data_IF_606504147159
#
_entry.id   IF_606504147159
#
_cell.length_a   1.000
_cell.length_b   1.000
_cell.length_c   1.000
_cell.angle_alpha   90.00
_cell.angle_beta   90.00
_cell.angle_gamma   90.00
#
_symmetry.space_group_name_H-M   'P 1'
#
loop_
_entity.id
_entity.type
_entity.pdbx_description
1 polymer ?
#
# COMPACT_ATOMS: atom_id res chain seq x y z
N UNK A 1 -12.30 -13.54 -7.83
CA UNK A 1 -11.81 -12.27 -6.99
C UNK A 1 -11.15 -12.43 -5.91
N UNK A 2 -11.59 -13.38 -4.46
CA UNK A 2 -11.13 -12.75 -3.17
C UNK A 2 -9.62 -13.79 -3.53
N UNK A 3 -9.16 -14.64 -3.95
CA UNK A 3 -7.90 -15.29 -4.05
C UNK A 3 -7.20 -14.44 -5.03
N UNK A 4 -7.45 -13.49 -6.25
CA UNK A 4 -6.69 -12.80 -6.91
C UNK A 4 -6.30 -11.66 -5.83
N UNK A 5 -7.31 -11.32 -4.99
CA UNK A 5 -6.79 -9.82 -4.23
C UNK A 5 -5.77 -10.37 -2.95
N UNK A 6 -5.98 -11.49 -2.75
CA UNK A 6 -5.44 -11.79 -2.02
C UNK A 6 -3.72 -12.64 -1.92
N UNK A 7 -3.50 -12.80 -3.38
CA UNK A 7 -2.34 -12.70 -3.94
C UNK A 7 -1.81 -11.67 -3.96
N UNK A 8 -2.52 -10.73 -4.86
CA UNK A 8 -1.97 -9.33 -4.75
C UNK A 8 -1.38 -8.94 -4.10
N UNK A 9 -2.58 -8.62 -2.49
CA UNK A 9 -2.06 -8.51 -1.46
C UNK A 9 -0.46 -8.86 -0.67
N UNK A 10 -0.38 -9.83 -0.78
CA UNK A 10 0.66 -10.73 -0.54
C UNK A 10 2.37 -10.24 -1.53
N UNK A 11 1.81 -9.89 -2.98
CA UNK A 11 2.59 -10.06 -3.64
C UNK A 11 3.35 -8.14 -3.49
N UNK A 12 2.63 -7.20 -2.93
CA UNK A 12 2.60 -5.82 -2.26
C UNK A 12 3.56 -5.75 -0.96
N UNK A 13 2.79 -6.97 -0.81
CA UNK A 13 3.66 -6.99 0.75
C UNK A 13 5.06 -7.68 0.65
N UNK A 14 5.28 -8.44 -0.25
CA UNK A 14 6.68 -8.96 -0.69
C UNK A 14 8.11 -7.85 -1.02
N UNK A 15 7.13 -6.83 -1.96
CA UNK A 15 7.80 -5.92 -2.63
C UNK A 15 8.40 -5.25 -1.08
N UNK A 16 7.28 -4.75 -0.40
CA UNK A 16 7.66 -3.40 0.79
C UNK A 16 8.62 -4.20 1.29
N UNK A 17 8.94 -5.78 1.35
CA UNK A 17 9.65 -6.69 2.28
C UNK A 17 11.07 -6.41 1.46
N UNK A 18 11.01 -6.31 0.44
CA UNK A 18 12.35 -6.19 -0.08
C UNK A 18 12.57 -4.81 -0.29
N UNK A 19 11.73 -3.89 -0.14
CA UNK A 19 12.55 -2.34 -0.09
C UNK A 19 13.15 -1.88 0.89
N UNK A 20 11.89 -2.26 2.19
CA UNK A 20 12.47 -2.19 3.54
C UNK A 20 14.01 -2.93 4.09
N UNK A 21 14.05 -3.61 3.42
CA UNK A 21 15.28 -4.63 3.61
C UNK A 21 16.45 -4.13 2.89
N UNK A 22 16.40 -3.63 1.56
CA UNK A 22 17.47 -2.34 1.34
C UNK A 22 17.71 -1.46 2.05
N UNK A 23 16.97 -0.82 2.92
CA UNK A 23 17.81 0.05 3.84
C UNK A 23 18.46 -0.45 4.73
N UNK A 24 18.73 -1.69 4.96
CA UNK A 24 19.37 -2.43 6.24
C UNK A 24 20.21 -3.02 5.76
N UNK A 25 20.00 -3.64 4.71
CA UNK A 25 20.85 -4.52 3.76
C UNK A 25 20.99 -3.99 2.05
N UNK A 26 21.47 -2.99 1.85
CA UNK A 26 21.50 -2.44 0.40
C UNK A 26 22.26 -2.93 -0.41
N UNK A 27 21.19 -3.37 -1.68
CA UNK A 27 21.95 -4.52 -2.71
C UNK A 27 22.85 -3.70 -3.45
N UNK A 28 23.61 -4.72 -4.20
CA UNK A 28 24.92 -3.40 -4.84
C UNK A 28 24.78 -3.13 -5.86
N UNK A 29 25.30 -1.71 -6.15
CA UNK A 29 25.86 -0.96 -7.07
C UNK A 29 24.28 -0.20 -7.15
N UNK A 30 23.87 -0.13 -8.67
CA UNK A 30 22.32 1.18 -9.27
C UNK A 30 20.97 0.32 -8.60
N UNK A 31 21.06 -0.85 -8.34
CA UNK A 31 20.10 -1.67 -7.63
C UNK A 31 19.14 -1.24 -6.32
N UNK A 32 20.58 -0.34 -5.14
CA UNK A 32 19.82 0.31 -3.94
C UNK A 32 19.51 1.40 -4.78
N UNK A 33 20.16 2.35 -5.28
CA UNK A 33 19.27 3.36 -5.81
C UNK A 33 17.99 3.62 -6.40
N UNK A 34 17.74 2.38 -7.33
CA UNK A 34 16.69 1.86 -7.79
C UNK A 34 15.50 1.75 -6.65
N UNK A 35 16.17 0.74 -5.71
CA UNK A 35 15.15 0.02 -4.54
C UNK A 35 14.61 1.59 -3.69
N UNK A 36 15.69 2.56 -3.81
CA UNK A 36 15.65 3.59 -2.62
C UNK A 36 14.47 4.83 -3.47
N UNK A 37 14.67 5.13 -5.26
CA UNK A 37 13.50 5.16 -6.20
C UNK A 37 12.23 5.04 -5.55
N UNK A 38 12.13 3.74 -5.33
CA UNK A 38 10.50 2.89 -5.62
C UNK A 38 10.35 3.03 -4.46
N UNK A 39 11.14 2.81 -3.51
CA UNK A 39 10.44 3.60 -2.18
C UNK A 39 9.68 4.48 -1.68
N UNK A 40 10.07 5.79 -1.86
CA UNK A 40 9.59 6.37 -2.01
C UNK A 40 8.68 6.97 -2.81
N UNK A 41 8.90 6.51 -3.98
CA UNK A 41 7.55 6.44 -4.91
C UNK A 41 5.95 5.95 -4.51
N UNK A 42 6.39 4.68 -3.81
CA UNK A 42 5.36 3.72 -3.35
C UNK A 42 5.09 4.46 -2.74
N UNK A 43 5.73 5.07 -1.14
CA UNK A 43 5.23 5.93 0.03
C UNK A 43 4.04 6.59 -0.37
N UNK A 44 4.73 7.40 -1.32
CA UNK A 44 3.98 8.76 -1.90
C UNK A 44 3.05 8.52 -2.45
N UNK A 45 2.83 7.59 -3.35
CA UNK A 45 2.07 6.83 -4.72
C UNK A 45 0.60 6.59 -3.40
N UNK A 46 0.94 5.39 -2.02
CA UNK A 46 0.14 4.98 -1.38
C UNK A 46 -0.51 5.85 -0.13
N UNK A 47 0.08 6.88 -0.14
CA UNK A 47 0.09 7.84 0.95
C UNK A 47 -1.39 9.02 0.17
N UNK A 48 -0.98 9.53 -1.01
CA UNK A 48 -1.41 10.08 -1.32
C UNK A 48 -2.86 9.09 -2.15
N UNK A 49 -2.69 7.98 -1.98
CA UNK A 49 -4.32 7.39 -2.13
C UNK A 49 -4.65 7.44 -0.83
N UNK A 50 -4.48 6.79 0.45
CA UNK A 50 -5.05 6.90 1.46
C UNK A 50 -5.20 8.35 2.04
N UNK A 51 -4.63 9.57 1.31
CA UNK A 51 -5.21 11.03 2.03
C UNK A 51 -6.57 11.19 0.95
N UNK A 52 -6.51 10.91 -0.54
CA UNK A 52 -7.45 11.31 -1.29
C UNK A 52 -8.75 10.27 -1.23
N UNK A 53 -8.49 9.15 -0.32
CA UNK A 53 -9.94 8.21 0.51
C UNK A 53 -10.11 8.34 1.27
N UNK A 54 -9.31 9.22 2.10
CA UNK A 54 -9.68 9.47 3.56
C UNK A 54 -10.31 10.71 3.32
N UNK A 55 -9.91 11.53 2.39
CA UNK A 55 -10.70 13.03 2.21
C UNK A 55 -12.32 12.89 1.39
N UNK A 56 -11.88 12.17 0.45
CA UNK A 56 -13.38 12.14 -0.08
C UNK A 56 -14.52 10.88 0.84
N UNK A 57 -13.92 9.88 1.53
CA UNK A 57 -15.25 8.97 1.84
C UNK A 57 -14.81 9.18 3.83
N UNK A 58 -14.12 9.91 4.57
CA UNK A 58 -13.80 9.55 6.24
C UNK A 58 -14.64 10.10 6.75
N UNK A 59 -16.05 10.50 6.02
CA UNK A 59 -16.93 10.92 7.29
C UNK A 59 -18.35 10.40 6.47
N UNK A 60 -18.13 10.23 5.71
CA UNK A 60 -19.32 9.03 4.99
C UNK A 60 -19.55 7.55 5.71
N UNK A 61 -17.90 6.94 6.04
CA UNK A 61 -18.06 5.33 6.18
C UNK A 61 -16.79 5.80 7.74
N UNK A 62 -17.23 4.83 8.58
CA UNK A 62 -16.25 4.75 9.73
C UNK A 62 -15.34 3.43 9.74
N UNK A 63 -14.70 4.18 9.18
CA UNK A 63 -13.45 3.22 8.89
C UNK A 63 -12.37 2.91 10.50
N UNK A 64 -12.27 2.00 10.40
CA UNK A 64 -10.89 1.62 11.72
C UNK A 64 -9.62 1.89 11.47
N UNK A 65 -8.49 2.25 12.39
CA UNK A 65 -6.85 2.43 12.07
C UNK A 65 -6.65 1.64 11.19
N UNK A 66 -6.82 0.07 11.42
CA UNK A 66 -6.24 -0.29 10.69
C UNK A 66 -6.31 -0.60 8.92
N UNK A 67 -7.88 -0.21 8.72
CA UNK A 67 -8.12 0.19 7.49
C UNK A 67 -7.48 1.38 6.95
N UNK A 68 -7.12 2.17 7.63
CA UNK A 68 -6.34 3.32 6.86
C UNK A 68 -5.16 3.32 6.88
N UNK A 69 -4.32 2.47 7.44
CA UNK A 69 -3.00 2.04 7.55
C UNK A 69 -2.57 0.85 6.37
N UNK A 70 -4.25 -0.01 6.23
CA UNK A 70 -3.84 -1.20 5.23
C UNK A 70 -3.70 -0.16 3.72
N UNK A 71 -4.40 1.12 3.32
CA UNK A 71 -4.17 1.72 2.35
C UNK A 71 -2.79 1.92 2.07
N UNK A 72 -2.07 2.51 2.97
CA UNK A 72 -0.73 3.01 2.72
C UNK A 72 0.30 1.41 2.09
N UNK A 73 -0.42 0.33 3.18
CA UNK A 73 0.74 -1.05 2.54
C UNK A 73 0.15 -1.13 1.39
N UNK A 74 -1.15 -1.39 1.19
CA UNK A 74 -1.48 -2.43 -0.26
C UNK A 74 -2.29 -1.08 -1.40
N UNK A 75 -1.89 -0.31 -1.27
CA UNK A 75 -2.23 0.71 -1.64
C UNK A 75 -4.39 0.63 -2.58
N UNK A 76 -4.15 0.23 -3.52
CA UNK A 76 -5.61 0.64 -4.12
C UNK A 76 -6.09 -1.11 -3.59
N UNK A 77 -5.18 -2.25 -3.55
CA UNK A 77 -6.02 -3.42 -2.98
C UNK A 77 -6.93 -3.32 -1.77
N UNK A 78 -6.40 -2.18 -0.99
CA UNK A 78 -7.19 -1.67 0.28
C UNK A 78 -8.26 -1.07 0.02
N UNK A 79 -8.00 -0.49 -0.67
CA UNK A 79 -9.24 0.62 -1.05
C UNK A 79 -10.49 -0.14 -1.96
N UNK A 80 -9.92 -1.38 -2.91
CA UNK A 80 -11.03 -2.36 -3.09
C UNK A 80 -11.94 -3.05 -2.01
N UNK A 81 -11.08 -3.64 -1.04
CA UNK A 81 -12.01 -4.38 0.17
C UNK A 81 -12.45 -3.34 0.71
N UNK A 82 -11.76 -2.38 0.89
CA UNK A 82 -12.88 -1.41 2.12
C UNK A 82 -13.86 -1.17 1.51
N UNK A 83 -14.20 -0.56 -0.19
CA UNK A 83 -15.43 -0.08 -0.68
C UNK A 83 -15.78 -1.25 -1.13
N UNK A 84 -15.40 -2.38 -1.18
CA UNK A 84 -16.58 -3.80 -1.13
C UNK A 84 -16.97 -3.93 0.44
N UNK A 85 -16.96 -3.26 1.63
CA UNK A 85 -17.15 -3.75 2.43
C UNK A 85 -18.23 -3.04 3.34
N UNK A 86 -18.06 -1.68 2.72
CA UNK A 86 -18.94 -0.36 3.25
C UNK A 86 -19.77 0.25 2.25
N UNK A 87 -19.56 -0.42 0.99
CA UNK A 87 -19.92 0.41 -0.47
C UNK A 87 -21.29 -0.64 -1.24
N UNK A 88 -20.51 -2.15 -1.10
CA UNK A 88 -21.80 -2.61 -2.16
C UNK A 88 -21.70 -3.86 -0.79
#
# INVERSE_FOLDING_TARGET
>A
MKALLFLAKAAIGFVWFILILNFFMPFPGKAAIALYIMTAFLFIMHGLQSAIFIGAFGDKIKMTSWEKWSILIFGIFALLDIRRKYMM
#
